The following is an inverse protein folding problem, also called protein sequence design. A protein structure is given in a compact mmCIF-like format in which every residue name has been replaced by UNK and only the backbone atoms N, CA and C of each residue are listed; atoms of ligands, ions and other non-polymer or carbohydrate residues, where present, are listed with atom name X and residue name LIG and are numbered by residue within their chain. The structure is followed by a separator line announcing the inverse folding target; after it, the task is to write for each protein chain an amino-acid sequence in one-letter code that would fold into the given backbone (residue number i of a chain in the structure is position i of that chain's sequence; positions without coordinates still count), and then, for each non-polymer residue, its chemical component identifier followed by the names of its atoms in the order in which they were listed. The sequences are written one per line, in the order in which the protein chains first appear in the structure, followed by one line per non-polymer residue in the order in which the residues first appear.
data_IF_065921300686
#
_entry.id   IF_065921300686
#
_cell.length_a   1.000
_cell.length_b   1.000
_cell.length_c   1.000
_cell.angle_alpha   90.00
_cell.angle_beta   90.00
_cell.angle_gamma   90.00
#
_symmetry.space_group_name_H-M   'P 1'
#
loop_
_entity.id
_entity.type
_entity.pdbx_description
1 polymer ?
#
# COMPACT_ATOMS: atom_id res chain seq x y z
N UNK A 1 18.18 -22.94 -39.13
CA UNK A 1 18.35 -22.06 -37.46
C UNK A 1 17.83 -22.62 -37.06
N UNK A 2 17.39 -23.96 -36.27
CA UNK A 2 16.38 -24.66 -35.41
C UNK A 2 15.86 -23.62 -34.41
N UNK A 3 14.62 -23.26 -34.49
CA UNK A 3 14.03 -22.12 -33.18
C UNK A 3 13.84 -22.94 -31.97
N UNK A 4 14.64 -22.94 -30.87
CA UNK A 4 14.50 -23.17 -29.67
C UNK A 4 13.66 -22.88 -29.20
N UNK A 5 12.78 -23.89 -28.95
CA UNK A 5 11.29 -23.14 -28.61
C UNK A 5 11.32 -22.23 -27.14
N UNK A 6 10.16 -21.28 -26.91
CA UNK A 6 10.71 -21.05 -25.37
C UNK A 6 10.58 -21.33 -24.39
N UNK A 7 9.54 -22.47 -24.52
CA UNK A 7 9.63 -23.58 -23.26
C UNK A 7 11.67 -24.21 -22.94
N UNK A 8 12.33 -24.36 -23.77
CA UNK A 8 13.60 -24.85 -23.34
C UNK A 8 14.90 -23.94 -23.13
N UNK A 9 14.30 -22.49 -23.44
CA UNK A 9 15.39 -21.37 -22.90
C UNK A 9 14.42 -21.37 -21.45
N UNK A 10 13.32 -21.28 -20.84
CA UNK A 10 12.65 -21.12 -19.83
C UNK A 10 13.61 -22.16 -18.94
N UNK A 11 13.42 -23.29 -19.40
CA UNK A 11 13.97 -24.18 -18.15
C UNK A 11 15.85 -24.46 -17.76
N UNK A 12 16.21 -24.11 -19.09
CA UNK A 12 17.62 -23.65 -18.96
C UNK A 12 17.65 -22.42 -18.03
N UNK A 13 17.16 -21.29 -18.01
CA UNK A 13 17.33 -20.67 -17.39
C UNK A 13 16.77 -20.49 -15.68
N UNK A 14 15.74 -21.65 -15.84
CA UNK A 14 14.98 -22.07 -13.93
C UNK A 14 16.75 -22.97 -13.67
N UNK A 15 16.92 -23.47 -14.67
CA UNK A 15 18.37 -24.30 -14.25
C UNK A 15 19.54 -23.41 -13.73
N UNK A 16 19.98 -22.84 -14.16
CA UNK A 16 21.02 -21.64 -14.34
C UNK A 16 21.16 -20.70 -13.06
N UNK A 17 19.60 -20.43 -12.52
CA UNK A 17 19.01 -19.48 -11.31
C UNK A 17 19.57 -20.53 -10.28
N UNK A 18 18.58 -21.88 -10.27
CA UNK A 18 19.06 -23.17 -9.34
C UNK A 18 20.40 -23.61 -9.11
N UNK A 19 21.04 -23.08 -10.22
CA UNK A 19 22.67 -23.87 -10.03
C UNK A 19 23.36 -22.33 -9.41
N UNK A 20 23.36 -21.37 -9.20
CA UNK A 20 23.53 -20.34 -8.90
C UNK A 20 23.59 -20.02 -7.32
N UNK A 21 24.75 -20.62 -6.73
CA UNK A 21 25.34 -20.27 -5.72
C UNK A 21 25.67 -19.17 -4.73
N UNK A 22 25.81 -18.57 -6.13
CA UNK A 22 26.60 -17.20 -5.20
C UNK A 22 25.77 -15.59 -5.74
N UNK A 23 25.73 -14.82 -4.87
CA UNK A 23 24.98 -13.19 -5.32
C UNK A 23 25.33 -12.89 -6.60
N UNK A 24 26.70 -13.15 -6.65
CA UNK A 24 27.60 -12.90 -7.74
C UNK A 24 26.92 -13.01 -9.70
N UNK A 25 26.70 -14.30 -9.48
CA UNK A 25 26.47 -15.21 -10.52
C UNK A 25 25.08 -14.52 -11.35
N UNK A 26 24.05 -14.47 -10.35
CA UNK A 26 22.54 -13.93 -10.74
C UNK A 26 22.38 -12.64 -11.20
N UNK A 27 22.85 -11.42 -11.21
CA UNK A 27 22.77 -11.21 -11.87
C UNK A 27 22.96 -11.15 -13.42
N UNK A 28 24.45 -11.25 -13.87
CA UNK A 28 24.90 -11.70 -15.14
C UNK A 28 23.60 -12.71 -15.41
N UNK A 29 22.92 -13.79 -14.95
CA UNK A 29 21.97 -14.46 -15.33
C UNK A 29 20.57 -13.76 -15.64
N UNK A 30 20.43 -13.07 -14.69
CA UNK A 30 19.40 -11.94 -15.03
C UNK A 30 19.26 -10.79 -16.04
N UNK A 31 20.61 -10.57 -16.64
CA UNK A 31 20.78 -9.66 -17.74
C UNK A 31 20.65 -10.30 -19.23
N UNK A 32 21.13 -11.78 -19.14
CA UNK A 32 20.80 -12.35 -20.49
C UNK A 32 19.77 -12.03 -21.23
N UNK A 33 19.59 -11.42 -22.43
CA UNK A 33 19.05 -11.51 -23.46
C UNK A 33 17.83 -12.02 -23.94
N UNK A 34 18.29 -13.69 -23.62
CA UNK A 34 17.13 -14.84 -24.06
C UNK A 34 15.47 -14.93 -23.69
N UNK A 35 15.44 -13.96 -22.63
CA UNK A 35 14.20 -13.90 -21.93
C UNK A 35 13.55 -12.45 -21.58
N UNK A 36 12.28 -11.67 -22.20
CA UNK A 36 12.04 -10.84 -21.88
C UNK A 36 11.89 -10.75 -20.22
N UNK A 37 12.22 -9.70 -19.51
CA UNK A 37 11.92 -8.63 -18.08
C UNK A 37 10.83 -9.94 -17.99
N UNK A 38 9.72 -9.77 -18.04
CA UNK A 38 8.56 -10.31 -17.84
C UNK A 38 8.25 -11.76 -17.25
N UNK A 39 9.06 -12.52 -18.78
CA UNK A 39 9.09 -14.56 -18.58
C UNK A 39 10.24 -14.17 -17.22
N UNK A 40 11.61 -13.12 -17.34
CA UNK A 40 12.38 -13.58 -16.15
C UNK A 40 11.72 -13.37 -14.87
N UNK A 41 10.76 -12.39 -14.61
CA UNK A 41 9.82 -12.15 -13.26
C UNK A 41 8.99 -13.42 -12.99
N UNK A 42 8.50 -14.14 -14.10
CA UNK A 42 7.46 -14.58 -13.77
C UNK A 42 8.22 -15.94 -13.36
N UNK A 43 9.16 -16.58 -14.01
CA UNK A 43 10.62 -17.62 -13.95
C UNK A 43 10.69 -17.63 -12.15
N UNK A 44 11.28 -16.55 -12.17
CA UNK A 44 11.49 -15.94 -10.38
C UNK A 44 10.04 -16.52 -9.77
N UNK A 45 9.39 -16.50 -9.71
CA UNK A 45 8.17 -16.32 -8.98
C UNK A 45 7.78 -17.80 -8.94
N UNK A 46 8.08 -18.60 -10.11
CA UNK A 46 7.63 -19.68 -9.93
C UNK A 46 8.88 -20.98 -9.79
N UNK A 47 9.94 -20.12 -9.11
CA UNK A 47 10.97 -20.81 -9.12
C UNK A 47 11.36 -21.75 -7.59
N UNK A 48 11.20 -22.94 -7.42
CA UNK A 48 10.90 -23.37 -6.03
C UNK A 48 11.94 -22.74 -4.58
N UNK A 49 13.30 -22.59 -5.14
CA UNK A 49 14.48 -22.12 -4.86
C UNK A 49 15.58 -21.70 -5.70
N UNK A 50 15.93 -20.86 -5.40
CA UNK A 50 17.36 -19.54 -6.07
C UNK A 50 17.80 -19.38 -4.53
N UNK A 51 18.96 -20.52 -4.99
CA UNK A 51 19.97 -20.50 -3.50
C UNK A 51 21.22 -19.34 -3.60
N UNK A 52 21.11 -18.24 -4.47
CA UNK A 52 21.80 -17.55 -3.71
C UNK A 52 21.47 -16.05 -3.40
N UNK A 53 19.71 -16.23 -3.22
CA UNK A 53 19.01 -15.42 -2.45
C UNK A 53 18.10 -15.84 -1.16
N UNK A 54 19.43 -17.14 -0.62
CA UNK A 54 18.68 -17.44 0.77
C UNK A 54 18.51 -16.13 1.94
N UNK A 55 19.94 -15.31 1.81
CA UNK A 55 19.64 -14.44 3.06
C UNK A 55 18.96 -13.09 2.53
N UNK A 56 18.70 -12.29 3.52
CA UNK A 56 18.42 -11.05 3.53
C UNK A 56 19.20 -10.32 2.50
N UNK A 57 20.36 -10.59 3.31
CA UNK A 57 21.72 -9.23 2.60
C UNK A 57 21.93 -9.73 1.17
N UNK A 58 21.66 -10.83 0.67
CA UNK A 58 22.10 -11.47 -1.06
C UNK A 58 20.92 -10.87 -1.45
N UNK A 59 19.63 -10.95 -1.21
CA UNK A 59 18.35 -9.89 -1.67
C UNK A 59 18.75 -8.73 -1.84
N UNK A 60 19.00 -8.13 -0.93
CA UNK A 60 19.44 -6.96 -0.58
C UNK A 60 20.46 -6.35 -2.11
N UNK A 61 21.86 -7.24 -1.80
CA UNK A 61 22.77 -6.75 -2.92
C UNK A 61 22.41 -6.71 -4.27
N UNK A 62 21.42 -7.81 -4.66
CA UNK A 62 21.13 -8.05 -5.83
C UNK A 62 19.93 -7.22 -6.39
N UNK A 63 19.10 -6.74 -5.50
CA UNK A 63 17.99 -5.56 -6.01
C UNK A 63 19.08 -4.51 -6.34
N UNK A 64 20.18 -4.10 -5.14
CA UNK A 64 20.99 -2.77 -5.86
C UNK A 64 21.73 -3.01 -6.69
N UNK A 65 22.11 -4.05 -7.01
CA UNK A 65 22.39 -4.27 -8.06
C UNK A 65 21.60 -4.20 -9.79
N UNK A 66 20.84 -4.83 -9.84
CA UNK A 66 19.87 -4.52 -10.50
C UNK A 66 19.03 -3.54 -10.82
N UNK A 67 19.15 -2.21 -10.11
CA UNK A 67 18.12 -1.08 -10.02
C UNK A 67 19.50 0.05 -10.81
N UNK A 68 20.86 -0.31 -10.31
CA UNK A 68 22.30 0.17 -10.93
C UNK A 68 22.08 0.19 -12.38
N UNK A 69 21.13 -1.01 -13.18
CA UNK A 69 21.45 -0.99 -14.44
C UNK A 69 20.24 -1.02 -14.48
N UNK A 70 19.35 -0.19 -14.40
CA UNK A 70 18.47 0.35 -14.38
C UNK A 70 17.00 -1.11 -14.94
N UNK A 71 17.22 -2.14 -14.31
CA UNK A 71 16.34 -3.64 -14.29
C UNK A 71 15.47 -3.36 -12.83
N UNK A 72 14.55 -2.10 -12.92
CA UNK A 72 13.69 -1.98 -11.67
C UNK A 72 12.78 -2.78 -11.24
N UNK A 73 11.70 -3.45 -12.69
CA UNK A 73 11.03 -5.17 -12.25
C UNK A 73 11.72 -6.59 -11.58
N UNK A 74 12.98 -6.52 -12.38
CA UNK A 74 14.03 -7.30 -11.65
C UNK A 74 13.95 -7.20 -9.91
N UNK A 75 14.59 -5.77 -9.97
CA UNK A 75 14.93 -5.66 -8.76
C UNK A 75 13.86 -6.12 -7.35
N UNK A 76 12.41 -5.62 -7.99
CA UNK A 76 11.34 -5.95 -7.38
C UNK A 76 10.88 -7.11 -7.34
N UNK A 77 11.29 -7.62 -7.88
CA UNK A 77 11.17 -9.50 -8.50
C UNK A 77 11.55 -9.94 -7.41
N UNK A 78 12.98 -9.93 -7.25
CA UNK A 78 13.82 -10.04 -6.16
C UNK A 78 13.72 -9.87 -4.95
N UNK A 79 12.97 -8.75 -4.31
CA UNK A 79 12.69 -8.64 -3.17
C UNK A 79 10.97 -9.13 -2.99
N UNK A 80 10.58 -9.42 -3.83
CA UNK A 80 8.89 -10.44 -4.25
C UNK A 80 9.58 -11.93 -3.64
N UNK A 81 10.28 -12.19 -4.30
CA UNK A 81 10.60 -13.62 -4.36
C UNK A 81 11.46 -13.98 -2.57
N UNK A 82 12.50 -13.50 -2.43
CA UNK A 82 12.98 -13.54 -1.22
C UNK A 82 11.49 -13.16 -0.08
N UNK A 83 10.80 -11.99 0.34
CA UNK A 83 10.18 -11.82 1.18
C UNK A 83 9.16 -13.11 0.95
N UNK A 84 8.23 -13.70 -0.04
CA UNK A 84 7.66 -14.61 -0.27
C UNK A 84 7.99 -16.16 0.28
N UNK A 85 9.52 -16.40 -0.09
CA UNK A 85 9.77 -17.80 0.60
C UNK A 85 10.80 -17.75 1.58
N UNK A 86 11.24 -16.48 2.30
CA UNK A 86 12.00 -16.38 3.44
C UNK A 86 11.31 -15.63 4.54
N UNK A 87 9.99 -14.58 4.50
CA UNK A 87 9.76 -14.26 5.58
C UNK A 87 8.27 -14.95 6.50
N UNK A 88 8.37 -14.96 7.43
CA UNK A 88 7.55 -15.90 8.37
C UNK A 88 6.23 -15.85 7.52
N UNK A 89 5.32 -17.33 7.61
CA UNK A 89 4.25 -17.41 6.94
C UNK A 89 2.98 -16.55 7.45
N UNK A 90 3.29 -15.63 8.66
CA UNK A 90 2.25 -14.79 9.19
C UNK A 90 2.72 -13.60 8.65
N UNK A 91 2.14 -13.61 7.48
CA UNK A 91 2.10 -12.13 6.31
C UNK A 91 0.99 -11.07 7.84
N UNK A 92 1.01 -11.17 8.58
CA UNK A 92 0.12 -10.72 9.49
C UNK A 92 0.21 -8.61 9.23
N UNK A 93 1.87 -8.74 9.50
CA UNK A 93 1.94 -7.32 9.23
C UNK A 93 1.50 -6.52 7.58
N UNK A 94 1.77 -7.54 6.46
CA UNK A 94 1.05 -7.30 5.16
C UNK A 94 -0.62 -6.84 5.35
N UNK A 95 -1.25 -7.55 5.87
CA UNK A 95 -2.53 -7.79 6.09
C UNK A 95 -2.67 -6.24 6.92
N UNK A 96 -1.94 -6.03 8.13
CA UNK A 96 -2.10 -5.36 8.74
C UNK A 96 -2.21 -3.92 8.56
N UNK A 97 -1.06 -3.80 7.40
CA UNK A 97 -0.93 -2.49 6.64
C UNK A 97 -1.56 -2.28 5.29
N UNK A 98 -2.31 -3.34 4.46
CA UNK A 98 -3.56 -3.10 3.76
C UNK A 98 -4.73 -2.70 4.76
N UNK A 99 -5.04 -3.21 5.47
CA UNK A 99 -6.10 -2.84 6.46
C UNK A 99 -6.10 -1.01 7.17
N UNK A 100 -5.25 -1.07 7.52
CA UNK A 100 -4.81 0.35 7.98
C UNK A 100 -5.12 1.59 6.36
N UNK A 101 -4.48 0.86 5.68
CA UNK A 101 -4.25 1.56 4.18
C UNK A 101 -6.09 1.96 4.01
N UNK A 102 -6.93 0.89 4.18
CA UNK A 102 -8.30 0.85 3.45
C UNK A 102 -9.02 1.52 4.71
N UNK A 103 -9.05 1.37 6.25
CA UNK A 103 -9.81 2.53 6.86
C UNK A 103 -9.28 3.84 6.99
N UNK A 104 -7.68 4.30 6.58
CA UNK A 104 -7.42 5.61 6.08
C UNK A 104 -8.34 6.03 5.11
N UNK A 105 -8.57 5.20 4.23
CA UNK A 105 -9.41 6.06 2.84
C UNK A 105 -10.92 5.72 3.01
N UNK A 106 -11.18 4.90 3.77
CA UNK A 106 -12.85 4.57 4.52
C UNK A 106 -13.08 6.13 5.48
N UNK A 107 -12.10 6.57 6.33
CA UNK A 107 -12.12 7.68 7.31
C UNK A 107 -12.30 8.65 6.06
N UNK A 108 -11.55 9.58 5.21
CA UNK A 108 -11.18 10.50 4.37
C UNK A 108 -12.78 10.75 3.31
N UNK A 109 -13.05 9.44 3.22
CA UNK A 109 -14.33 9.09 2.23
C UNK A 109 -15.48 9.48 3.03
N UNK A 110 -15.45 8.90 4.09
CA UNK A 110 -16.50 9.62 5.29
C UNK A 110 -16.77 10.70 5.06
N UNK A 111 -15.45 11.36 5.32
CA UNK A 111 -15.26 12.97 5.75
C UNK A 111 -15.55 13.61 4.57
N UNK A 112 -15.45 13.25 3.40
CA UNK A 112 -15.61 14.17 1.88
C UNK A 112 -17.70 13.96 2.09
N UNK A 113 -17.99 12.72 2.26
CA UNK A 113 -19.61 12.74 2.04
C UNK A 113 -20.48 13.73 3.26
N UNK A 114 -19.85 13.67 4.37
CA UNK A 114 -20.13 14.65 5.16
C UNK A 114 -19.64 15.94 5.40
N UNK A 115 -18.69 16.26 4.38
CA UNK A 115 -18.20 18.19 3.52
C UNK A 115 -19.54 18.51 2.78
N UNK A 116 -19.22 17.02 1.46
CA UNK A 116 -20.90 17.13 0.47
C UNK A 116 -22.02 17.88 1.24
N UNK A 117 -22.59 16.72 2.31
CA UNK A 117 -23.63 16.97 2.58
C UNK A 117 -23.85 18.14 3.83
N UNK A 118 -22.98 18.28 4.93
CA UNK A 118 -23.00 19.30 5.90
C UNK A 118 -21.71 19.76 6.16
N UNK A 119 -21.47 21.33 4.92
CA UNK A 119 -20.63 21.69 4.42
C UNK A 119 -20.37 23.16 5.44
N UNK A 120 -21.55 23.50 6.01
CA UNK A 120 -21.47 24.72 7.23
C UNK A 120 -20.94 23.85 8.31
N UNK A 121 -21.33 22.65 8.99
CA UNK A 121 -20.91 22.18 10.24
C UNK A 121 -19.18 21.76 9.90
N UNK A 122 -19.14 21.28 8.79
CA UNK A 122 -17.36 20.90 8.25
C UNK A 122 -16.75 21.79 8.48
N UNK A 123 -16.73 22.90 7.31
CA UNK A 123 -16.06 23.55 7.27
C UNK A 123 -15.62 24.97 8.66
N UNK A 124 -16.54 24.96 9.79
CA UNK A 124 -16.34 25.79 11.24
C UNK A 124 -15.40 24.62 11.70
N UNK A 125 -15.64 23.72 11.72
CA UNK A 125 -14.62 22.43 12.66
C UNK A 125 -13.29 22.22 12.05
N UNK A 126 -13.05 22.31 10.59
CA UNK A 126 -12.12 21.78 9.99
C UNK A 126 -10.71 22.61 9.95
N UNK A 127 -11.82 24.24 10.14
CA UNK A 127 -10.45 25.29 10.82
C UNK A 127 -10.02 25.48 12.41
N UNK A 128 -10.68 24.61 12.78
CA UNK A 128 -9.93 24.55 14.43
C UNK A 128 -9.33 23.49 14.47
N UNK A 129 -9.48 22.18 13.54
CA UNK A 129 -8.57 21.07 13.68
C UNK A 129 -7.21 21.18 12.80
N UNK A 130 -7.61 21.78 11.19
CA UNK A 130 -6.52 21.98 10.47
C UNK A 130 -5.21 23.23 11.51
N UNK A 131 -5.84 23.88 12.26
CA UNK A 131 -4.93 24.59 13.11
C UNK A 131 -4.18 24.18 13.82
N UNK A 132 -4.66 23.32 15.15
CA UNK A 132 -3.40 22.37 15.59
C UNK A 132 -3.14 21.54 15.32
N UNK A 133 -3.21 20.47 14.22
CA UNK A 133 -2.72 19.53 13.62
C UNK A 133 -1.73 19.77 12.84
N UNK A 134 -1.80 20.71 11.95
CA UNK A 134 -0.48 21.35 10.81
C UNK A 134 1.15 21.57 11.83
N UNK A 135 0.43 22.36 12.94
CA UNK A 135 1.63 22.89 14.04
C UNK A 135 2.11 21.33 14.42
N UNK A 136 1.49 19.95 14.42
CA UNK A 136 2.18 18.96 15.04
C UNK A 136 2.48 18.37 13.72
N UNK A 137 2.17 18.08 12.77
CA UNK A 137 2.53 17.06 11.68
C UNK A 137 3.83 17.89 11.03
N UNK A 138 3.47 19.39 10.79
CA UNK A 138 4.73 19.75 10.30
C UNK A 138 6.26 19.72 11.15
N UNK A 139 6.27 19.20 12.42
CA UNK A 139 6.98 19.20 13.38
C UNK A 139 7.42 17.61 13.00
N UNK A 140 6.77 16.97 12.42
CA UNK A 140 7.05 15.28 12.58
C UNK A 140 7.51 14.96 10.78
N UNK A 141 7.13 15.89 10.00
CA UNK A 141 7.56 16.07 9.19
C UNK A 141 8.87 16.41 8.78
N UNK A 142 9.48 17.53 9.40
CA UNK A 142 10.73 17.87 9.98
C UNK A 142 11.88 17.30 10.07
N UNK A 143 11.07 15.98 11.18
CA UNK A 143 12.08 14.95 11.98
C UNK A 143 12.19 13.93 10.91
N UNK A 144 11.35 13.72 10.08
CA UNK A 144 11.47 12.30 9.29
C UNK A 144 12.40 12.41 7.99
N UNK A 145 13.01 13.99 7.57
CA UNK A 145 14.10 14.43 6.57
C UNK A 145 15.40 13.92 8.13
N UNK A 146 15.26 14.14 8.91
CA UNK A 146 16.48 14.45 9.80
C UNK A 146 17.44 13.10 11.28
N UNK A 147 16.06 12.32 11.53
CA UNK A 147 16.31 11.80 13.29
C UNK A 147 15.64 10.44 13.26
N UNK A 148 16.04 9.94 14.12
CA UNK A 148 15.34 8.47 13.99
C UNK A 148 14.12 8.62 15.16
N UNK A 149 13.54 7.21 15.39
CA UNK A 149 12.13 7.43 15.45
C UNK A 149 11.60 7.48 17.39
N UNK A 150 12.81 8.38 17.96
CA UNK A 150 12.21 8.26 19.41
C UNK A 150 11.89 9.57 19.61
N UNK A 151 11.96 10.53 18.74
CA UNK A 151 11.26 12.21 18.80
C UNK A 151 10.06 11.68 18.38
N UNK A 152 9.23 10.96 17.23
CA UNK A 152 8.02 10.61 16.95
C UNK A 152 6.72 10.45 18.02
N UNK A 153 7.24 9.54 19.00
CA UNK A 153 6.72 9.10 19.91
C UNK A 153 6.38 10.40 21.48
N UNK A 154 7.66 10.98 20.92
CA UNK A 154 7.04 12.24 22.47
C UNK A 154 6.11 13.35 21.72
N UNK A 155 5.93 13.50 20.75
CA UNK A 155 4.87 14.43 19.89
C UNK A 155 3.83 13.98 19.84
N UNK A 156 3.52 12.35 20.34
CA UNK A 156 2.41 11.88 19.80
C UNK A 156 1.61 11.88 21.37
N UNK A 157 2.16 12.10 22.51
CA UNK A 157 1.42 12.64 23.69
C UNK A 157 0.62 13.27 24.02
N UNK A 158 0.98 14.16 23.50
CA UNK A 158 0.75 15.20 24.01
C UNK A 158 -1.17 15.79 23.66
N UNK A 159 -1.64 15.18 22.53
CA UNK A 159 -2.72 15.03 21.75
C UNK A 159 -4.31 15.08 22.83
N UNK A 160 -4.18 14.03 23.86
CA UNK A 160 -5.29 13.55 24.83
C UNK A 160 -6.20 14.66 26.25
N UNK A 161 -5.93 15.85 25.40
CA UNK A 161 -6.41 17.13 26.55
C UNK A 161 -7.85 17.00 25.66
N UNK A 162 -9.10 16.71 26.30
CA UNK A 162 -10.78 17.13 26.32
C UNK A 162 -10.74 18.67 25.45
N UNK A 163 -12.35 18.35 25.25
CA UNK A 163 -13.14 19.68 25.08
C UNK A 163 -14.65 18.87 24.81
N UNK A 164 -15.46 18.89 26.22
CA UNK A 164 -16.22 18.95 26.54
C UNK A 164 -17.16 20.24 25.95
N UNK A 165 -18.72 19.76 25.45
CA UNK A 165 -19.66 21.34 25.09
C UNK A 165 -20.38 20.65 24.11
N UNK A 166 -21.94 21.04 23.97
CA UNK A 166 -23.12 19.85 23.84
C UNK A 166 -23.74 21.36 22.99
N UNK A 167 -24.43 20.22 21.99
CA UNK A 167 -25.69 20.74 21.35
C UNK A 167 -25.86 20.10 19.96
N UNK A 168 -27.49 20.13 19.40
CA UNK A 168 -27.99 19.28 17.81
C UNK A 168 -27.08 19.49 16.64
N UNK A 169 -26.09 19.92 16.70
CA UNK A 169 -25.02 19.86 15.76
C UNK A 169 -24.09 18.79 16.03
N UNK A 170 -24.13 17.91 17.46
CA UNK A 170 -23.34 17.52 18.10
C UNK A 170 -23.10 16.31 17.39
N UNK A 171 -24.10 15.50 16.97
CA UNK A 171 -23.45 14.55 16.03
C UNK A 171 -22.79 13.96 15.26
N UNK A 172 -22.69 15.15 14.10
CA UNK A 172 -21.65 15.73 12.97
C UNK A 172 -20.59 15.60 13.13
N UNK A 173 -20.24 16.49 14.71
CA UNK A 173 -19.14 17.12 15.39
C UNK A 173 -18.29 16.20 15.73
N UNK A 174 -19.12 15.21 16.88
CA UNK A 174 -18.34 14.20 17.52
C UNK A 174 -17.87 13.16 16.29
N UNK A 175 -19.00 13.18 15.21
CA UNK A 175 -18.85 11.96 13.85
C UNK A 175 -17.38 12.60 13.49
N UNK A 176 -16.91 13.97 13.28
CA UNK A 176 -15.80 13.76 12.55
C UNK A 176 -14.73 14.28 13.98
N UNK A 177 -15.04 14.60 14.76
CA UNK A 177 -13.84 14.23 15.98
C UNK A 177 -13.66 12.87 15.97
N UNK A 178 -14.43 12.25 16.15
CA UNK A 178 -14.17 10.58 16.15
C UNK A 178 -13.35 9.97 15.12
N UNK A 179 -13.61 10.50 13.35
CA UNK A 179 -13.13 10.12 12.24
C UNK A 179 -11.66 10.42 12.63
N UNK A 180 -11.70 11.84 12.39
CA UNK A 180 -10.13 12.51 12.71
C UNK A 180 -9.39 12.09 13.69
N UNK A 181 -9.77 11.56 15.12
CA UNK A 181 -9.29 10.74 16.39
C UNK A 181 -8.52 9.29 15.42
N UNK A 182 -9.45 8.27 14.83
CA UNK A 182 -9.67 7.30 13.53
C UNK A 182 -8.39 7.20 13.15
N UNK A 183 -8.54 8.42 12.40
CA UNK A 183 -7.60 8.49 10.74
C UNK A 183 -6.04 8.85 11.48
N UNK A 184 -6.38 9.35 12.68
CA UNK A 184 -4.04 9.75 12.95
C UNK A 184 -4.32 8.30 13.66
N UNK A 185 -5.19 7.84 14.49
CA UNK A 185 -4.53 6.16 14.93
C UNK A 185 -4.63 5.28 14.13
N UNK A 186 -5.56 4.96 13.11
CA UNK A 186 -5.05 3.95 12.11
C UNK A 186 -3.89 4.70 11.11
N UNK A 187 -3.28 5.77 11.07
CA UNK A 187 -2.26 6.42 10.62
C UNK A 187 -0.72 6.04 11.03
N UNK A 188 -1.10 6.32 12.55
CA UNK A 188 0.39 5.97 13.78
C UNK A 188 0.34 4.45 13.73
N UNK A 189 -1.11 3.51 13.51
CA UNK A 189 -0.34 2.31 13.46
C UNK A 189 -0.11 2.04 12.19
N UNK A 190 -0.16 2.43 11.27
CA UNK A 190 0.34 2.17 9.68
C UNK A 190 1.82 2.19 9.62
N UNK A 191 2.29 3.18 10.41
CA UNK A 191 3.87 4.09 10.46
C UNK A 191 4.66 2.82 11.40
N UNK A 192 3.80 2.75 12.46
CA UNK A 192 4.08 2.34 13.43
C UNK A 192 4.81 0.50 13.00
N UNK A 193 3.51 -0.01 12.22
CA UNK A 193 4.04 -1.46 11.53
C UNK A 193 4.47 -0.96 10.30
N UNK A 194 4.86 -0.24 9.50
CA UNK A 194 5.70 0.13 8.83
C UNK A 194 6.72 0.16 9.47
N UNK A 195 7.18 0.63 10.20
CA UNK A 195 8.49 1.14 11.19
C UNK A 195 9.19 -0.28 11.68
N UNK A 196 8.24 -0.70 12.36
CA UNK A 196 8.55 -2.22 12.53
C UNK A 196 8.42 -3.36 11.63
N UNK A 197 8.22 -3.12 10.25
CA UNK A 197 8.90 -4.22 9.41
C UNK A 197 10.24 -4.75 9.59
N UNK A 198 10.24 -5.62 9.93
CA UNK A 198 11.58 -6.23 10.23
C UNK A 198 12.64 -5.95 8.54
N UNK A 199 11.73 -6.52 7.72
CA UNK A 199 12.31 -6.54 6.10
C UNK A 199 12.60 -5.16 5.60
N UNK A 200 14.03 -5.22 5.36
CA UNK A 200 14.41 -3.69 4.85
C UNK A 200 14.42 -4.03 3.62
N UNK A 201 14.17 -4.90 2.60
CA UNK A 201 13.70 -5.16 1.30
C UNK A 201 12.15 -4.72 0.91
N UNK A 202 11.17 -5.07 1.87
CA UNK A 202 10.07 -4.93 2.16
C UNK A 202 9.55 -3.10 1.97
N UNK A 203 10.34 -3.03 3.32
CA UNK A 203 10.01 -1.20 3.61
C UNK A 203 10.51 -0.95 2.20
N UNK A 204 11.85 -0.54 1.51
CA UNK A 204 12.09 -0.29 0.25
C UNK A 204 11.52 -0.10 -0.89
N UNK A 205 10.77 -1.76 -0.79
CA UNK A 205 9.49 -2.00 -1.70
C UNK A 205 7.88 -0.62 -1.66
N UNK A 206 7.55 -1.16 0.01
CA UNK A 206 6.34 -0.07 -0.06
C UNK A 206 7.14 1.43 -0.49
N UNK A 207 8.28 1.65 0.10
CA UNK A 207 8.44 3.34 -0.41
C UNK A 207 9.06 3.62 -1.51
N UNK A 208 9.15 2.68 -2.48
CA UNK A 208 8.94 2.88 -4.26
C UNK A 208 7.38 2.63 -4.50
N UNK A 209 6.74 2.06 -4.75
CA UNK A 209 5.32 1.61 -4.82
C UNK A 209 5.29 3.18 -4.49
N UNK A 210 4.62 3.88 -3.32
CA UNK A 210 3.87 4.47 -3.20
C UNK A 210 4.86 5.86 -3.54
N UNK A 211 6.10 6.07 -4.30
CA UNK A 211 6.29 7.06 -5.40
C UNK A 211 5.60 7.33 -6.42
N UNK A 212 5.24 6.20 -7.17
CA UNK A 212 4.35 6.29 -8.37
C UNK A 212 3.08 6.43 -8.04
N UNK A 213 2.93 8.13 -8.66
CA UNK A 213 1.43 8.55 -8.17
C UNK A 213 -0.18 7.41 -8.34
N UNK A 214 -0.03 6.53 -9.38
CA UNK A 214 -0.97 5.77 -9.93
C UNK A 214 -1.01 4.46 -9.22
N UNK A 215 0.16 3.83 -8.31
CA UNK A 215 0.48 2.79 -8.24
C UNK A 215 -1.05 1.99 -7.72
N UNK A 216 -1.87 2.58 -6.91
CA UNK A 216 -3.56 1.86 -6.77
C UNK A 216 -4.59 1.71 -7.95
N UNK A 217 -3.70 2.20 -8.92
CA UNK A 217 -4.50 2.16 -10.65
C UNK A 217 -4.71 1.22 -11.52
N UNK A 218 -3.82 -0.11 -10.65
CA UNK A 218 -2.79 -1.19 -10.93
C UNK A 218 -4.43 -2.10 -11.44
N UNK A 219 -4.33 -2.75 -12.60
CA UNK A 219 -5.06 -3.72 -12.73
C UNK A 219 -5.90 -4.65 -11.88
N UNK A 220 -4.79 -5.17 -11.12
CA UNK A 220 -5.18 -6.07 -10.36
C UNK A 220 -6.30 -5.61 -9.33
N UNK A 221 -5.58 -4.26 -8.67
CA UNK A 221 -5.97 -3.64 -7.45
C UNK A 221 -7.61 -2.93 -7.75
N UNK A 222 -7.81 -2.78 -9.56
CA UNK A 222 -9.16 -2.13 -9.76
C UNK A 222 -9.90 -3.63 -10.22
N UNK A 223 -9.42 -4.69 -10.41
CA UNK A 223 -9.99 -5.67 -10.42
C UNK A 223 -10.41 -6.24 -8.63
N UNK A 224 -9.76 -5.72 -7.72
CA UNK A 224 -9.95 -6.14 -6.74
C UNK A 224 -11.53 -5.23 -6.32
N UNK A 225 -11.21 -4.12 -6.47
CA UNK A 225 -12.15 -2.87 -6.14
C UNK A 225 -13.22 -3.60 -6.83
N UNK A 226 -13.29 -3.86 -8.22
CA UNK A 226 -14.38 -4.31 -8.67
C UNK A 226 -15.25 -5.71 -7.87
N UNK A 227 -14.37 -6.82 -7.84
CA UNK A 227 -14.95 -7.99 -7.08
C UNK A 227 -15.38 -7.50 -5.87
N UNK A 228 -14.85 -6.46 -5.04
CA UNK A 228 -15.70 -6.10 -3.55
C UNK A 228 -17.21 -4.91 -4.09
N UNK A 229 -17.41 -5.17 -5.25
CA UNK A 229 -18.94 -4.39 -5.57
C UNK A 229 -18.32 -3.04 -5.62
N UNK A 230 -16.85 -2.75 -5.33
CA UNK A 230 -16.21 -1.09 -5.43
C UNK A 230 -16.81 -0.63 -7.04
N UNK A 231 -16.06 0.88 -6.75
CA UNK A 231 -16.76 1.46 -8.05
C UNK A 231 -15.73 1.51 -9.62
N UNK A 232 -14.36 0.83 -9.11
CA UNK A 232 -13.67 -0.30 -10.60
C UNK A 232 -15.27 -0.47 -11.21
N UNK A 233 -16.08 -1.60 -10.99
CA UNK A 233 -16.72 -2.76 -11.24
C UNK A 233 -17.97 -1.76 -12.18
N UNK A 234 -18.58 -0.26 -11.78
CA UNK A 234 -19.08 0.95 -12.74
C UNK A 234 -18.45 1.62 -13.48
N UNK A 235 -17.60 1.44 -13.90
CA UNK A 235 -16.46 2.76 -14.44
C UNK A 235 -16.68 3.88 -13.95
N UNK A 236 -17.24 4.25 -13.00
CA UNK A 236 -17.43 5.51 -12.79
C UNK A 236 -16.11 6.70 -12.74
N UNK A 237 -15.14 6.24 -12.73
CA UNK A 237 -14.07 7.11 -12.71
C UNK A 237 -13.43 7.12 -11.38
N UNK A 238 -14.38 7.17 -10.30
CA UNK A 238 -14.04 7.85 -8.82
C UNK A 238 -12.67 7.83 -8.13
N UNK A 239 -12.38 6.44 -8.69
CA UNK A 239 -10.80 6.00 -8.03
C UNK A 239 -10.03 6.76 -8.68
N UNK A 240 -9.89 7.60 -9.72
CA UNK A 240 -8.82 8.14 -10.70
C UNK A 240 -8.85 9.50 -10.25
N UNK A 241 -9.67 10.09 -9.40
CA UNK A 241 -9.77 11.43 -9.18
C UNK A 241 -9.22 11.39 -7.83
N UNK A 242 -8.48 12.85 -7.54
CA UNK A 242 -8.08 13.61 -5.69
C UNK A 242 -9.59 13.71 -4.96
N UNK A 243 -9.46 12.79 -3.97
CA UNK A 243 -10.14 12.86 -3.01
C UNK A 243 -10.39 14.01 -2.53
N UNK A 244 -9.50 14.95 -2.32
CA UNK A 244 -9.13 16.15 -1.78
C UNK A 244 -8.34 17.27 -1.93
N UNK A 245 -8.79 17.98 -1.99
CA UNK A 245 -7.99 19.59 -2.53
C UNK A 245 -7.25 20.09 -1.75
N UNK A 246 -7.86 19.53 -0.25
CA UNK A 246 -6.97 19.77 1.21
C UNK A 246 -5.46 19.57 1.20
N UNK A 247 -4.59 20.54 0.89
CA UNK A 247 -3.19 19.84 0.66
C UNK A 247 -2.45 19.67 1.75
N UNK A 248 -3.13 17.95 2.55
CA UNK A 248 -2.95 17.43 3.91
C UNK A 248 -1.78 16.79 3.81
N UNK A 249 -1.13 15.94 2.00
CA UNK A 249 -0.09 15.37 1.91
C UNK A 249 -0.07 14.82 0.80
N UNK A 250 -0.48 15.05 -0.41
CA UNK A 250 -0.44 15.27 -2.07
C UNK A 250 -0.41 14.03 -2.39
N UNK A 251 -0.06 12.86 -1.20
CA UNK A 251 0.29 11.06 -1.72
C UNK A 251 -0.90 10.45 -1.63
N UNK A 252 -1.92 10.92 -0.59
CA UNK A 252 -2.77 9.72 0.14
C UNK A 252 -3.97 10.39 -0.12
N UNK A 253 -4.14 11.24 -0.68
CA UNK A 253 -5.54 11.79 -1.67
C UNK A 253 -5.85 10.53 -2.71
N UNK A 254 -5.25 9.86 -3.09
CA UNK A 254 -5.65 8.80 -4.38
C UNK A 254 -6.05 7.23 -3.83
N UNK A 255 -6.62 6.83 -4.24
CA UNK A 255 -7.05 5.46 -3.87
C UNK A 255 -8.39 4.38 -4.06
N UNK A 256 -8.48 3.45 -3.87
CA UNK A 256 -9.65 2.61 -4.46
C UNK A 256 -10.78 2.94 -3.26
N UNK A 257 -12.24 2.91 -3.76
CA UNK A 257 -13.05 3.14 -3.05
C UNK A 257 -13.45 2.43 -2.12
N UNK A 258 -13.49 2.84 -0.82
CA UNK A 258 -14.11 1.89 -0.12
C UNK A 258 -16.23 2.25 0.06
N UNK A 259 -16.80 1.32 0.80
CA UNK A 259 -18.03 1.44 1.21
C UNK A 259 -18.53 2.88 1.59
N UNK A 260 -17.57 3.88 2.07
CA UNK A 260 -17.75 5.48 2.42
C UNK A 260 -17.85 6.11 1.31
N UNK A 261 -17.27 5.36 0.23
CA UNK A 261 -17.46 6.63 -1.36
C UNK A 261 -19.13 6.79 -1.30
N UNK A 262 -19.41 8.54 -1.34
CA UNK A 262 -20.69 8.49 -1.70
C UNK A 262 -21.36 7.98 -3.27
N UNK A 263 -20.59 8.34 -3.84
CA UNK A 263 -21.07 7.08 -5.46
C UNK A 263 -21.43 5.98 -5.00
N UNK A 264 -20.62 5.01 -4.44
CA UNK A 264 -21.40 3.84 -3.75
C UNK A 264 -22.29 3.87 -2.63
N UNK A 265 -22.14 4.78 -2.04
CA UNK A 265 -23.40 4.20 -1.10
C UNK A 265 -25.00 5.36 -2.04
N UNK A 266 -24.41 5.89 -2.95
CA UNK A 266 -25.80 6.28 -3.73
C UNK A 266 -26.46 4.84 -4.99
N UNK A 267 -25.33 4.65 -5.49
CA UNK A 267 -25.66 3.08 -5.95
C UNK A 267 -25.91 2.12 -5.24
N UNK A 268 -25.82 1.97 -4.29
CA UNK A 268 -26.46 0.41 -3.27
C UNK A 268 -27.34 1.27 -2.77
N UNK A 269 -28.35 2.07 -2.75
CA UNK A 269 -28.96 2.59 -1.95
C UNK A 269 -28.71 2.48 -0.37
N UNK A 270 -27.69 3.01 0.35
CA UNK A 270 -27.04 2.21 1.65
C UNK A 270 -27.33 3.81 2.34
N UNK A 271 -28.31 3.79 3.67
CA UNK A 271 -28.40 4.75 4.79
C UNK A 271 -26.73 5.09 4.75
N UNK A 272 -26.78 6.13 4.05
CA UNK A 272 -25.63 6.65 4.59
C UNK A 272 -25.17 7.27 6.18
N UNK A 273 -26.51 7.60 7.06
CA UNK A 273 -25.88 7.88 8.27
C UNK A 273 -25.59 6.94 9.63
N UNK A 274 -25.75 5.67 9.14
CA UNK A 274 -25.48 4.33 10.20
C UNK A 274 -24.16 3.68 9.22
N UNK A 275 -23.57 3.96 8.78
CA UNK A 275 -22.27 3.37 7.90
C UNK A 275 -21.26 2.60 8.54
N UNK A 276 -21.12 1.20 8.61
CA UNK A 276 -20.49 0.56 9.38
C UNK A 276 -19.10 0.09 8.65
N UNK A 277 -17.91 0.09 8.91
CA UNK A 277 -16.93 -0.09 8.05
C UNK A 277 -16.22 -1.56 7.58
N UNK A 278 -17.08 -2.15 6.85
CA UNK A 278 -17.25 -3.67 6.49
C UNK A 278 -15.94 -3.77 5.52
N UNK A 279 -15.12 -3.08 4.91
CA UNK A 279 -14.39 -3.13 3.98
C UNK A 279 -13.01 -4.12 4.58
N UNK A 280 -12.99 -3.87 5.75
CA UNK A 280 -11.52 -4.36 6.13
C UNK A 280 -12.41 -5.90 6.66
N UNK A 281 -13.31 -6.24 7.31
CA UNK A 281 -13.72 -7.50 7.57
C UNK A 281 -13.50 -8.53 6.21
N UNK A 282 -13.73 -7.99 4.87
CA UNK A 282 -14.16 -8.58 3.60
C UNK A 282 -12.45 -9.00 3.17
N UNK A 283 -11.47 -8.52 3.70
CA UNK A 283 -10.07 -8.69 3.66
C UNK A 283 -9.77 -10.07 4.16
N UNK A 284 -9.95 -11.40 3.22
CA UNK A 284 -10.02 -12.93 3.33
C UNK A 284 -8.58 -13.12 2.93
N UNK A 285 -7.58 -12.70 4.25
CA UNK A 285 -6.05 -12.71 4.10
C UNK A 285 -5.75 -14.43 4.71
N UNK A 286 -5.59 -15.13 3.94
CA UNK A 286 -5.28 -16.14 4.24
C UNK A 286 -3.61 -16.40 3.82
N UNK A 287 -2.82 -17.37 4.51
CA UNK A 287 -1.62 -17.31 3.69
C UNK A 287 -1.34 -17.76 2.75
N UNK A 288 -2.10 -18.70 2.61
CA UNK A 288 -2.13 -19.35 1.21
C UNK A 288 -2.89 -19.41 0.13
N UNK A 289 -3.78 -18.19 0.12
CA UNK A 289 -4.74 -17.70 -1.03
C UNK A 289 -3.92 -17.10 -1.94
N UNK A 290 -4.26 -17.51 -3.33
CA UNK A 290 -3.47 -16.66 -5.05
C UNK A 290 -4.00 -15.02 -4.56
N UNK A 291 -5.30 -14.92 -3.96
CA UNK A 291 -5.74 -13.84 -3.65
C UNK A 291 -4.86 -12.80 -3.11
N UNK A 292 -4.30 -13.33 -2.07
CA UNK A 292 -3.33 -12.60 -0.88
C UNK A 292 -2.44 -12.57 -1.43
N UNK A 293 -1.82 -13.46 -2.28
CA UNK A 293 -0.32 -13.28 -3.27
C UNK A 293 -0.42 -11.92 -4.45
N UNK A 294 -1.60 -11.85 -5.12
CA UNK A 294 -2.02 -11.26 -5.97
C UNK A 294 -2.09 -9.60 -5.60
N UNK A 295 -2.65 -9.43 -4.15
CA UNK A 295 -2.54 -8.49 -3.37
C UNK A 295 -1.38 -7.88 -3.02
N UNK A 296 -0.23 -8.56 -2.67
CA UNK A 296 0.80 -8.09 -1.74
C UNK A 296 2.27 -7.70 -2.68
N UNK A 297 1.74 -8.51 -4.51
CA UNK A 297 2.33 -8.39 -5.35
C UNK A 297 2.13 -6.62 -6.12
N UNK A 298 0.97 -6.25 -5.80
CA UNK A 298 0.88 -5.15 -6.08
C UNK A 298 0.25 -3.68 -5.34
N UNK A 299 -0.09 -4.09 -4.05
CA UNK A 299 0.11 -3.34 -2.95
C UNK A 299 1.62 -2.75 -2.40
N UNK A 300 2.26 -4.28 -2.62
CA UNK A 300 3.82 -3.50 -1.65
C UNK A 300 4.96 -3.52 -2.84
N UNK A 301 4.91 -4.52 -4.09
CA UNK A 301 6.29 -4.87 -4.96
C UNK A 301 6.11 -4.17 -6.33
N UNK A 302 5.49 -3.51 -6.65
CA UNK A 302 5.08 -2.88 -8.65
C UNK A 302 5.13 -3.71 -8.84
N UNK A 303 4.83 -4.82 -9.43
CA UNK A 303 4.83 -5.81 -10.18
C UNK A 303 3.77 -5.92 -10.98
N UNK A 304 4.19 -5.07 -12.38
CA UNK A 304 3.21 -4.73 -13.75
C UNK A 304 2.63 -3.32 -13.84
N UNK A 305 2.96 -2.49 -12.75
CA UNK A 305 2.46 -0.79 -13.01
C UNK A 305 3.71 -0.28 -13.93
N UNK A 306 4.47 -0.53 -14.42
CA UNK A 306 5.71 -0.10 -15.26
C UNK A 306 4.98 -0.76 -16.86
N UNK A 307 4.39 -0.73 -17.57
CA UNK A 307 3.91 -0.68 -18.81
C UNK A 307 3.65 0.80 -19.17
#
# INVERSE_FOLDING_TARGET
TTQVSKAAIILRFISQLKSARNGKSVPFILSGNELGVDDKCKVMEDADQIPAISEQKEAILLENALRLQGSHKLAQSVCYYYNTRHTSNDRVWCKALIEADIEIRWIVQRMIWIRTTRPVIFEQHLKKLNQKYWRAHRKLCIAEDGIGSRWATQAFAFQRKRSTGISLGSDVKIQIKSLNSRYWDSHREQWAKSDGIWSMSVNRAIKRQRKHADWYLSGVLREDCANRGGCCGRRCGCCERPRMTVDIDGIRDRGHCTTACSWCLEAHNIDSENLEMKDVNELHFTSRNRHTMRLLKRYIFYLNGME
#
